data_IF_098998799527
#
_entry.id   IF_098998799527
#
_cell.length_a   1.000
_cell.length_b   1.000
_cell.length_c   1.000
_cell.angle_alpha   90.00
_cell.angle_beta   90.00
_cell.angle_gamma   90.00
#
_symmetry.space_group_name_H-M   'P 1'
#
loop_
_entity.id
_entity.type
_entity.pdbx_description
1 polymer ?
#
# COMPACT_ATOMS: atom_id res chain seq x y z
N UNK A 1 -15.96 1.53 0.55
CA UNK A 1 -16.76 1.86 -0.40
C UNK A 1 -17.77 1.10 -0.82
N UNK A 2 -19.14 1.50 -1.51
CA UNK A 2 -19.35 -0.14 -1.89
C UNK A 2 -18.66 -0.42 -3.18
N UNK A 3 -18.53 0.70 -4.63
CA UNK A 3 -18.17 0.20 -5.69
C UNK A 3 -16.51 -0.02 -5.35
N UNK A 4 -15.71 -0.70 -4.91
CA UNK A 4 -14.27 -1.43 -4.67
C UNK A 4 -14.05 -2.57 -5.36
N UNK A 5 -12.94 -2.37 -6.36
CA UNK A 5 -12.70 -3.36 -7.35
C UNK A 5 -11.18 -3.90 -6.88
N UNK A 6 -10.83 -4.81 -7.17
CA UNK A 6 -9.65 -5.62 -6.79
C UNK A 6 -8.73 -6.18 -7.79
N UNK A 7 -8.15 -5.70 -8.50
CA UNK A 7 -6.87 -6.23 -9.25
C UNK A 7 -5.49 -6.55 -8.80
N UNK A 8 -5.59 -8.26 -9.05
CA UNK A 8 -3.79 -8.62 -9.15
C UNK A 8 -3.63 -8.35 -10.41
N UNK A 9 -1.92 -8.36 -9.97
CA UNK A 9 -1.37 -8.34 -11.42
C UNK A 9 0.25 -8.52 -10.71
N UNK A 10 0.62 -9.72 -11.79
CA UNK A 10 1.63 -10.28 -11.78
C UNK A 10 2.13 -10.94 -13.04
N UNK A 11 3.88 -11.17 -13.16
CA UNK A 11 3.96 -12.23 -14.10
C UNK A 11 3.59 -13.92 -14.36
N UNK A 12 2.46 -14.40 -13.28
CA UNK A 12 2.41 -15.46 -13.22
C UNK A 12 0.99 -15.82 -13.94
N UNK A 13 1.20 -17.25 -14.54
CA UNK A 13 -1.11 -16.69 -15.08
C UNK A 13 -1.57 -17.77 -14.50
N UNK A 14 -1.87 -16.71 -13.42
CA UNK A 14 -3.14 -17.22 -12.41
C UNK A 14 -4.31 -16.67 -12.21
N UNK A 15 -5.31 -17.71 -11.79
CA UNK A 15 -6.51 -17.44 -12.29
C UNK A 15 -7.33 -16.89 -10.51
N UNK A 16 -8.13 -16.14 -10.75
CA UNK A 16 -8.55 -15.81 -9.84
C UNK A 16 -9.36 -16.63 -9.04
N UNK A 17 -9.92 -17.78 -9.04
CA UNK A 17 -10.00 -19.20 -8.47
C UNK A 17 -9.06 -20.30 -7.55
N UNK A 18 -6.99 -19.49 -8.30
CA UNK A 18 -6.19 -20.19 -7.64
C UNK A 18 -5.55 -19.47 -6.71
N UNK A 19 -5.98 -17.68 -7.06
CA UNK A 19 -5.45 -16.65 -5.83
C UNK A 19 -6.32 -17.27 -4.54
N UNK A 20 -7.41 -17.29 -4.76
CA UNK A 20 -8.55 -17.59 -3.62
C UNK A 20 -8.02 -18.63 -2.60
N UNK A 21 -7.62 -20.01 -3.38
CA UNK A 21 -7.48 -21.47 -3.09
C UNK A 21 -6.01 -20.86 -1.68
N UNK A 22 -5.19 -20.41 -2.78
CA UNK A 22 -4.16 -19.76 -2.07
C UNK A 22 -4.11 -18.28 -0.79
N UNK A 23 -5.44 -17.68 -0.80
CA UNK A 23 -5.95 -17.00 0.36
C UNK A 23 -6.32 -17.58 1.29
N UNK A 24 -7.26 -18.32 1.50
CA UNK A 24 -8.40 -19.03 1.76
C UNK A 24 -7.98 -19.07 3.55
N UNK A 25 -6.62 -20.07 3.54
CA UNK A 25 -6.12 -20.07 5.01
C UNK A 25 -5.57 -18.84 5.78
N UNK A 26 -5.36 -17.74 4.75
CA UNK A 26 -5.44 -16.81 5.96
C UNK A 26 -6.00 -15.50 5.93
N UNK A 27 -7.89 -15.68 5.53
CA UNK A 27 -8.63 -15.10 5.32
C UNK A 27 -9.62 -14.88 6.88
N UNK A 28 -9.35 -16.74 7.61
CA UNK A 28 -9.69 -16.22 9.23
C UNK A 28 -11.63 -15.92 9.12
N UNK A 29 -11.92 -16.51 7.84
CA UNK A 29 -13.26 -15.87 7.80
C UNK A 29 -14.32 -16.88 9.09
N UNK A 30 -15.21 -15.70 9.55
CA UNK A 30 -16.52 -16.87 10.20
C UNK A 30 -17.54 -17.13 9.71
N UNK A 31 -17.99 -17.86 10.09
CA UNK A 31 -19.49 -18.96 9.93
C UNK A 31 -20.65 -17.62 9.21
N UNK A 32 -21.04 -16.85 10.16
CA UNK A 32 -21.75 -15.56 9.99
C UNK A 32 -21.08 -14.91 8.30
N UNK A 33 -19.81 -14.71 7.75
CA UNK A 33 -18.83 -14.14 7.34
C UNK A 33 -18.90 -14.37 6.07
N UNK A 34 -19.79 -15.70 5.60
CA UNK A 34 -19.41 -16.57 4.62
C UNK A 34 -19.88 -15.92 3.16
N UNK A 35 -21.05 -15.51 3.44
CA UNK A 35 -21.93 -14.45 1.96
C UNK A 35 -21.19 -13.47 1.55
N UNK A 36 -20.34 -12.68 2.74
CA UNK A 36 -20.21 -11.13 2.15
C UNK A 36 -18.28 -11.83 1.86
N UNK A 37 -17.93 -12.85 2.22
CA UNK A 37 -16.60 -13.78 1.64
C UNK A 37 -16.56 -14.10 0.60
N UNK A 38 -17.98 -14.94 -0.37
CA UNK A 38 -18.19 -15.20 -1.77
C UNK A 38 -18.51 -13.66 -2.20
N UNK A 39 -19.13 -12.72 -1.80
CA UNK A 39 -19.17 -11.37 -2.72
C UNK A 39 -17.88 -10.80 -2.56
N UNK A 40 -16.69 -10.99 -1.71
CA UNK A 40 -15.38 -10.17 -2.17
C UNK A 40 -14.75 -11.26 -3.25
N UNK A 41 -14.61 -12.46 -3.42
CA UNK A 41 -14.44 -12.53 -4.89
C UNK A 41 -14.81 -12.38 -5.97
N UNK A 42 -16.27 -11.72 -5.95
CA UNK A 42 -16.95 -11.69 -7.29
C UNK A 42 -16.06 -10.52 -7.79
N UNK A 43 -15.60 -9.42 -7.22
CA UNK A 43 -15.19 -8.04 -7.46
C UNK A 43 -13.35 -8.30 -6.95
N UNK A 44 -13.07 -9.38 -7.36
CA UNK A 44 -11.53 -9.58 -7.27
C UNK A 44 -11.26 -10.22 -9.23
N UNK A 45 -10.08 -9.27 -9.67
CA UNK A 45 -9.91 -9.17 -11.34
C UNK A 45 -8.67 -10.05 -11.24
N UNK A 46 -7.98 -10.30 -12.11
CA UNK A 46 -6.44 -11.00 -12.27
C UNK A 46 -6.20 -10.35 -13.79
N UNK A 47 -5.09 -9.49 -13.84
CA UNK A 47 -4.35 -9.22 -14.98
C UNK A 47 -2.92 -9.79 -15.05
N UNK A 48 -2.56 -10.88 -15.96
CA UNK A 48 -1.03 -10.95 -16.16
C UNK A 48 -0.08 -9.90 -17.14
N UNK A 49 0.94 -9.81 -16.35
CA UNK A 49 1.82 -9.14 -17.12
C UNK A 49 3.24 -8.46 -16.33
N UNK A 50 4.11 -8.14 -17.73
CA UNK A 50 5.16 -7.72 -16.84
C UNK A 50 5.74 -6.64 -16.45
N UNK A 51 6.86 -6.53 -15.65
CA UNK A 51 6.86 -5.27 -14.40
C UNK A 51 7.09 -3.95 -15.17
N UNK A 52 7.96 -4.20 -16.24
CA UNK A 52 8.96 -4.01 -16.99
C UNK A 52 8.52 -3.43 -19.04
N UNK A 53 7.28 -4.29 -19.11
CA UNK A 53 6.87 -3.68 -20.36
C UNK A 53 5.84 -2.62 -20.35
N UNK A 54 5.71 -1.32 -21.00
CA UNK A 54 4.51 -0.49 -21.14
C UNK A 54 3.11 -1.10 -21.61
N UNK A 55 3.17 -1.90 -22.61
CA UNK A 55 1.94 -2.48 -23.25
C UNK A 55 1.37 -3.17 -22.05
N UNK A 56 2.06 -4.01 -21.34
CA UNK A 56 1.09 -4.61 -20.34
C UNK A 56 0.36 -3.93 -18.92
N UNK A 57 0.97 -2.65 -18.75
CA UNK A 57 0.64 -1.73 -18.01
C UNK A 57 -0.63 -0.94 -18.99
N UNK A 58 -0.76 -0.87 -20.07
CA UNK A 58 -1.73 -0.70 -21.40
C UNK A 58 -2.82 -1.83 -20.79
N UNK A 59 -2.55 -2.91 -20.83
CA UNK A 59 -3.51 -4.19 -20.67
C UNK A 59 -4.34 -3.88 -18.97
N UNK A 60 -3.38 -3.52 -18.15
CA UNK A 60 -3.36 -3.11 -16.84
C UNK A 60 -5.23 -1.95 -16.76
N UNK A 61 -4.70 -0.72 -17.52
CA UNK A 61 -5.08 0.25 -17.49
C UNK A 61 -6.63 -0.39 -18.69
N UNK A 62 -6.47 -1.15 -19.82
CA UNK A 62 -8.40 -1.54 -19.76
C UNK A 62 -8.70 -2.25 -19.63
N UNK A 63 -8.11 -2.96 -18.19
CA UNK A 63 -8.89 -3.93 -17.34
C UNK A 63 -9.70 -2.93 -16.03
N UNK A 64 -8.80 -2.18 -15.27
CA UNK A 64 -9.06 -1.61 -14.83
C UNK A 64 -10.57 -0.06 -15.22
N UNK A 65 -10.18 0.21 -16.49
CA UNK A 65 -11.15 0.88 -17.33
C UNK A 65 -12.62 0.08 -17.48
N UNK A 66 -12.56 -0.86 -17.48
CA UNK A 66 -13.34 -2.30 -17.97
C UNK A 66 -14.56 -2.71 -16.45
N UNK A 67 -13.44 -2.58 -15.78
CA UNK A 67 -14.41 -3.18 -14.49
C UNK A 67 -14.21 -1.93 -13.17
N UNK A 68 -13.95 -0.81 -13.39
CA UNK A 68 -14.32 0.20 -12.69
C UNK A 68 -15.19 1.46 -13.55
N UNK A 69 -15.60 2.42 -12.86
CA UNK A 69 -16.33 3.74 -13.37
C UNK A 69 -15.57 4.36 -13.46
N UNK A 70 -16.15 5.23 -14.47
CA UNK A 70 -15.14 6.56 -15.42
C UNK A 70 -14.15 7.64 -14.29
N UNK A 71 -15.37 7.26 -12.95
CA UNK A 71 -14.49 8.66 -12.17
C UNK A 71 -13.94 7.83 -10.81
N UNK A 72 -13.26 6.26 -11.25
CA UNK A 72 -12.50 5.56 -10.21
C UNK A 72 -11.45 5.96 -9.66
N UNK A 73 -11.42 5.96 -8.37
CA UNK A 73 -10.18 6.10 -8.07
C UNK A 73 -9.23 5.54 -7.63
N UNK A 74 -8.00 5.48 -7.59
CA UNK A 74 -6.75 3.72 -8.14
C UNK A 74 -5.86 4.08 -7.09
N UNK A 75 -5.58 2.72 -6.43
CA UNK A 75 -4.40 2.57 -5.61
C UNK A 75 -3.52 1.57 -6.05
N UNK A 76 -2.38 1.99 -5.81
CA UNK A 76 -1.32 0.98 -6.33
C UNK A 76 -0.67 0.59 -5.17
N UNK A 77 -0.96 -1.02 -4.64
CA UNK A 77 -0.15 -1.21 -3.83
C UNK A 77 1.17 -2.01 -4.36
N UNK A 78 2.15 -1.66 -3.84
CA UNK A 78 3.68 -2.09 -4.64
C UNK A 78 4.37 -3.65 -3.47
N UNK A 79 3.58 -4.29 -3.48
CA UNK A 79 3.85 -5.52 -2.85
C UNK A 79 4.77 -6.45 -4.12
N UNK A 80 5.88 -5.58 -4.19
CA UNK A 80 7.06 -5.93 -5.05
C UNK A 80 8.79 -5.82 -4.69
N UNK A 81 9.73 -6.61 -5.04
CA UNK A 81 10.81 -6.45 -4.58
C UNK A 81 11.29 -5.15 -5.12
N UNK A 82 12.12 -4.48 -4.47
CA UNK A 82 12.71 -2.53 -4.87
C UNK A 82 13.05 -2.97 -5.89
N UNK A 83 13.57 -3.64 -6.44
CA UNK A 83 14.67 -3.78 -7.54
C UNK A 83 13.68 -3.18 -9.20
N UNK A 84 12.26 -3.74 -8.65
CA UNK A 84 11.42 -3.38 -10.13
C UNK A 84 10.16 -2.13 -9.99
N UNK A 85 10.56 -0.88 -8.40
CA UNK A 85 10.03 -0.18 -8.18
C UNK A 85 10.35 1.41 -9.33
N UNK A 86 11.29 1.62 -9.63
CA UNK A 86 11.63 2.43 -10.72
C UNK A 86 10.72 2.32 -11.71
N UNK A 87 11.02 1.01 -12.66
CA UNK A 87 10.50 0.69 -13.82
C UNK A 87 8.46 0.76 -14.11
N UNK A 88 8.25 0.30 -12.56
CA UNK A 88 6.86 -0.49 -12.24
C UNK A 88 5.82 1.10 -12.15
N UNK A 89 6.83 2.11 -11.49
CA UNK A 89 6.33 3.76 -10.95
C UNK A 89 5.96 4.84 -12.46
N UNK A 90 7.54 4.55 -13.30
CA UNK A 90 7.43 4.71 -14.55
C UNK A 90 6.02 4.52 -15.62
N UNK A 91 5.69 3.11 -15.42
CA UNK A 91 5.05 3.04 -16.11
C UNK A 91 3.54 3.31 -15.68
N UNK A 92 3.21 3.24 -14.07
CA UNK A 92 1.83 3.41 -13.46
C UNK A 92 1.76 4.95 -13.98
N UNK A 93 3.28 5.55 -13.68
CA UNK A 93 2.38 7.33 -14.26
C UNK A 93 2.15 7.53 -15.29
N UNK A 94 2.69 7.03 -16.48
CA UNK A 94 2.89 6.73 -17.74
C UNK A 94 1.00 6.05 -18.83
N UNK A 95 0.83 5.25 -17.89
CA UNK A 95 -0.43 4.36 -18.46
C UNK A 95 -1.47 4.24 -17.40
N UNK A 96 -1.25 4.12 -16.37
CA UNK A 96 -2.38 3.96 -15.20
C UNK A 96 -3.07 4.91 -14.67
N UNK A 97 -2.72 6.20 -14.68
CA UNK A 97 -3.39 7.27 -13.61
C UNK A 97 -4.60 7.56 -14.10
N UNK A 98 -5.36 7.66 -12.92
CA UNK A 98 -6.95 7.94 -13.14
C UNK A 98 -6.69 9.52 -13.54
N UNK A 99 -8.19 8.98 -14.90
CA UNK A 99 -8.23 10.27 -15.31
C UNK A 99 -8.93 11.63 -14.51
N UNK A 100 -10.13 11.31 -14.02
CA UNK A 100 -11.07 11.92 -13.16
C UNK A 100 -11.13 11.89 -11.83
N UNK A 101 -10.35 10.84 -11.00
CA UNK A 101 -10.00 10.14 -9.52
C UNK A 101 -8.61 10.78 -9.32
N UNK A 102 -8.68 10.52 -8.19
CA UNK A 102 -7.02 10.14 -7.07
C UNK A 102 -6.44 9.14 -8.03
N UNK A 103 -4.97 9.50 -8.06
CA UNK A 103 -4.24 7.85 -7.85
C UNK A 103 -3.24 8.04 -7.15
N UNK A 104 -2.90 6.77 -5.36
CA UNK A 104 -1.99 6.83 -4.76
C UNK A 104 -1.26 5.28 -5.01
N UNK A 105 -0.22 5.87 -5.04
CA UNK A 105 0.87 4.48 -4.66
C UNK A 105 1.40 4.00 -2.87
N UNK A 106 1.38 2.90 -2.83
CA UNK A 106 1.54 2.19 -1.52
C UNK A 106 2.98 1.43 -1.78
N UNK A 107 4.11 1.67 -0.97
CA UNK A 107 5.18 1.64 -1.06
C UNK A 107 5.64 0.66 0.29
N UNK A 108 6.17 0.01 -0.07
CA UNK A 108 6.90 -0.79 0.96
C UNK A 108 8.38 -1.16 1.56
N UNK A 109 8.57 -1.09 2.44
CA UNK A 109 10.25 -0.97 2.88
C UNK A 109 10.89 -2.59 1.96
N UNK A 110 12.14 -2.49 2.07
CA UNK A 110 13.33 -0.96 1.70
C UNK A 110 13.08 0.07 1.01
N UNK A 111 13.50 1.58 1.72
CA UNK A 111 13.05 2.92 0.84
C UNK A 111 15.01 3.18 0.70
N UNK A 112 15.65 2.08 0.32
CA UNK A 112 16.81 2.61 -0.12
C UNK A 112 17.64 1.55 0.78
N UNK A 113 19.27 1.11 1.40
CA UNK A 113 19.99 0.68 1.96
C UNK A 113 20.86 1.83 2.74
N UNK A 114 20.67 2.94 2.63
CA UNK A 114 21.61 4.16 2.63
C UNK A 114 20.86 5.63 1.72
N UNK A 115 21.41 6.74 3.17
CA UNK A 115 21.08 7.87 2.36
C UNK A 115 20.91 8.54 0.99
N UNK A 116 21.84 7.82 0.46
CA UNK A 116 22.20 8.21 -0.99
C UNK A 116 21.04 7.35 -1.80
N UNK A 117 21.07 6.11 -1.44
CA UNK A 117 20.00 5.07 -2.29
C UNK A 117 18.83 5.61 -1.96
N UNK A 118 18.32 6.08 -0.99
CA UNK A 118 17.23 6.37 -0.53
C UNK A 118 17.04 7.93 -0.77
N UNK A 119 17.74 8.66 -1.18
CA UNK A 119 17.67 9.77 -1.94
C UNK A 119 17.42 9.87 -3.13
N UNK A 120 18.12 8.69 -3.86
CA UNK A 120 17.60 8.26 -5.24
C UNK A 120 15.89 7.82 -5.56
N UNK A 121 16.03 6.80 -4.78
CA UNK A 121 14.34 6.20 -4.78
C UNK A 121 13.56 7.31 -4.79
N UNK A 122 13.72 8.24 -3.80
CA UNK A 122 13.19 9.85 -3.49
C UNK A 122 12.84 10.85 -4.58
N UNK A 123 13.96 11.14 -4.99
CA UNK A 123 14.10 11.49 -6.04
C UNK A 123 13.53 11.33 -7.62
N UNK A 124 13.42 9.99 -7.66
CA UNK A 124 12.85 9.04 -8.87
C UNK A 124 11.33 9.54 -8.08
N UNK A 125 10.85 8.85 -6.61
CA UNK A 125 9.75 8.98 -7.31
C UNK A 125 8.44 10.13 -7.27
N UNK A 126 9.69 10.89 -6.50
CA UNK A 126 8.66 12.41 -6.72
C UNK A 126 8.56 12.98 -7.60
N UNK A 127 9.29 13.00 -8.74
CA UNK A 127 9.46 13.26 -10.31
C UNK A 127 8.14 12.98 -10.79
N UNK A 128 7.73 11.61 -10.27
CA UNK A 128 6.32 11.20 -11.10
C UNK A 128 5.26 11.98 -9.75
N UNK A 129 5.16 11.60 -8.99
CA UNK A 129 4.27 11.74 -7.92
C UNK A 129 4.11 12.80 -6.95
N UNK A 130 3.16 13.18 -7.08
CA UNK A 130 2.99 14.53 -5.42
C UNK A 130 3.23 13.60 -4.07
N UNK A 131 3.81 14.20 -3.43
CA UNK A 131 3.78 13.62 -1.59
C UNK A 131 2.40 13.10 -1.35
N UNK A 132 1.18 13.80 -1.39
CA UNK A 132 -0.12 13.39 -1.58
C UNK A 132 -0.54 12.06 -2.46
N UNK A 133 0.10 11.33 -3.28
CA UNK A 133 -0.31 10.76 -3.78
C UNK A 133 0.53 9.20 -3.71
N UNK A 134 1.33 9.51 -2.55
CA UNK A 134 2.46 8.65 -2.01
C UNK A 134 2.88 8.14 -0.63
N UNK A 135 2.10 6.82 -0.45
CA UNK A 135 2.19 6.36 0.84
C UNK A 135 3.32 5.29 1.09
N UNK A 136 4.17 5.89 2.04
CA UNK A 136 5.64 4.54 2.07
C UNK A 136 4.52 4.31 3.75
N UNK A 137 5.14 3.00 4.03
CA UNK A 137 4.60 1.96 4.43
C UNK A 137 5.83 1.92 5.93
N UNK A 138 5.30 2.25 7.10
CA UNK A 138 5.85 1.47 8.47
C UNK A 138 4.78 1.13 9.16
N UNK A 139 4.82 -0.44 9.17
CA UNK A 139 3.51 -0.95 10.14
C UNK A 139 3.43 -0.68 11.30
N UNK A 140 4.58 -0.22 11.93
CA UNK A 140 4.88 0.25 13.31
C UNK A 140 3.96 1.17 13.52
N UNK A 141 3.64 2.37 12.78
CA UNK A 141 2.74 3.22 12.79
C UNK A 141 1.31 3.18 12.77
N UNK A 142 0.92 1.53 11.95
CA UNK A 142 -0.82 1.52 12.28
C UNK A 142 -0.91 0.15 13.46
N UNK A 143 0.54 0.75 14.61
CA UNK A 143 -0.50 -0.24 15.49
C UNK A 143 -0.72 0.80 16.83
N UNK A 144 -2.06 0.34 17.49
CA UNK A 144 -2.42 0.88 18.05
C UNK A 144 -1.96 1.54 19.61
N UNK A 145 -1.03 0.99 20.00
CA UNK A 145 0.01 1.98 20.87
C UNK A 145 0.49 2.41 20.29
N UNK A 146 0.74 2.48 19.21
CA UNK A 146 1.80 4.01 18.33
C UNK A 146 0.86 5.12 18.29
N UNK A 147 -0.21 4.91 17.78
CA UNK A 147 -1.22 5.88 17.20
C UNK A 147 -1.54 6.37 18.28
N UNK A 148 -1.87 5.90 19.79
CA UNK A 148 -1.89 6.16 21.37
C UNK A 148 -1.16 7.06 21.71
N UNK A 149 0.37 7.25 21.08
CA UNK A 149 0.98 8.28 22.00
C UNK A 149 0.53 9.70 21.40
N UNK A 150 0.28 9.89 20.93
CA UNK A 150 -0.29 11.84 20.51
C UNK A 150 -1.63 11.92 21.22
N UNK A 151 -2.35 10.98 21.63
CA UNK A 151 -3.60 11.39 22.24
C UNK A 151 -3.17 11.71 23.54
N UNK A 152 -2.23 10.52 23.74
CA UNK A 152 -1.55 10.30 25.49
C UNK A 152 -1.13 11.79 25.44
N UNK A 153 0.08 12.38 24.90
CA UNK A 153 1.02 13.45 24.62
C UNK A 153 -0.03 15.13 24.71
N UNK A 154 -0.72 14.77 23.89
CA UNK A 154 -1.60 15.90 23.43
C UNK A 154 -3.15 16.03 24.10
N UNK A 155 -3.73 15.26 24.16
CA UNK A 155 -5.04 15.32 24.69
C UNK A 155 -5.43 15.27 26.58
N UNK A 156 -4.17 15.02 27.05
CA UNK A 156 -4.28 15.32 28.57
C UNK A 156 -3.56 16.75 29.14
N UNK A 157 -4.09 17.11 29.37
CA UNK A 157 -3.32 18.25 30.77
C UNK A 157 -2.30 17.82 31.87
N UNK A 158 -2.17 16.80 32.28
CA UNK A 158 -1.04 16.34 32.64
C UNK A 158 0.36 15.88 32.34
N UNK A 159 0.47 15.64 30.95
CA UNK A 159 1.51 15.36 30.70
C UNK A 159 2.27 16.47 29.36
N UNK A 160 1.34 17.56 29.85
CA UNK A 160 2.08 18.45 28.83
C UNK A 160 2.81 19.28 29.28
N UNK A 161 2.92 19.70 30.44
CA UNK A 161 4.17 19.97 31.42
C UNK A 161 4.84 19.25 31.51
N UNK A 162 4.84 18.19 31.78
CA UNK A 162 5.52 17.00 32.01
C UNK A 162 6.51 16.64 30.87
N UNK A 163 6.44 16.68 29.85
CA UNK A 163 6.71 16.22 28.00
C UNK A 163 7.57 17.10 27.84
N UNK A 164 8.98 17.64 28.41
CA UNK A 164 9.87 18.31 28.06
C UNK A 164 11.36 17.42 28.79
N UNK A 165 12.72 18.17 28.26
CA UNK A 165 13.56 18.37 28.70
C UNK A 165 14.11 18.69 30.92
N UNK A 166 12.98 19.32 31.25
CA UNK A 166 12.82 19.67 32.18
C UNK A 166 12.94 18.80 33.46
N UNK A 167 11.83 17.86 33.00
CA UNK A 167 11.04 16.69 33.66
C UNK A 167 11.84 15.56 33.67
N UNK A 168 12.10 15.36 32.29
CA UNK A 168 12.67 14.01 31.48
C UNK A 168 14.04 13.52 31.90
N UNK A 169 14.31 12.71 32.42
CA UNK A 169 15.47 12.40 32.56
C UNK A 169 16.32 11.18 31.29
N UNK A 170 15.53 10.38 30.52
CA UNK A 170 15.81 9.88 29.55
C UNK A 170 14.71 9.34 29.01
N UNK A 171 14.53 8.82 27.43
CA UNK A 171 13.70 8.20 26.41
C UNK A 171 14.20 6.99 26.45
N UNK A 172 13.78 5.59 26.13
CA UNK A 172 14.21 4.65 26.50
C UNK A 172 13.22 3.71 25.13
N UNK A 173 13.69 3.39 23.92
CA UNK A 173 12.57 2.74 22.97
C UNK A 173 13.34 1.20 22.79
N UNK A 174 12.78 0.31 22.48
CA UNK A 174 12.92 -1.51 23.05
C UNK A 174 12.60 -1.96 21.95
N UNK A 175 13.40 -2.65 20.99
CA UNK A 175 12.42 -3.61 20.25
C UNK A 175 13.44 -5.14 20.60
N UNK A 176 12.96 -5.95 21.19
CA UNK A 176 13.16 -7.28 21.34
C UNK A 176 12.00 -8.37 20.31
N UNK A 177 13.15 -9.17 19.91
CA UNK A 177 12.78 -10.05 19.49
C UNK A 177 13.26 -11.67 19.86
N UNK A 178 12.12 -12.89 20.75
CA UNK A 178 13.05 -13.73 21.10
C UNK A 178 13.17 -15.23 20.70
N UNK A 179 13.07 -14.95 19.02
CA UNK A 179 13.14 -15.64 17.67
C UNK A 179 14.87 -16.07 17.23
#
# INVERSE_FOLDING_TARGET
>A
PENTMFIGYARSGLTVNQIREKCTPYMKVKEDEQERYLQFWTVNHYVKGSYDTRRDFELLDQEMVKVGTEKANRIFYLALPPTVFDTVTSNIKGCCMAKDGWTRVIIEKPFGRDSESSAKLSNHLSSLFKEEEMYRIDHYLGKEMVQNLMSLRFGNRIFGPTWNRDNIASIFISFKEPF
#
